data_IF_404475488879
#
_entry.id   IF_404475488879
#
_cell.length_a   1.000
_cell.length_b   1.000
_cell.length_c   1.000
_cell.angle_alpha   90.00
_cell.angle_beta   90.00
_cell.angle_gamma   90.00
#
_symmetry.space_group_name_H-M   'P 1'
#
loop_
_entity.id
_entity.type
_entity.pdbx_description
1 polymer ?
#
# COMPACT_ATOMS: atom_id res chain seq x y z
N UNK A 1 -6.96 7.22 19.15
CA UNK A 1 -7.92 7.55 18.93
C UNK A 1 -7.84 8.80 17.05
N UNK A 2 -7.72 7.97 15.82
CA UNK A 2 -7.23 9.10 14.78
C UNK A 2 -8.62 9.78 14.35
N UNK A 3 -8.04 11.42 14.52
CA UNK A 3 -9.31 12.07 14.06
C UNK A 3 -10.62 11.63 12.82
N UNK A 4 -9.91 11.29 11.84
CA UNK A 4 -10.54 10.80 10.92
C UNK A 4 -11.43 9.78 11.03
N UNK A 5 -11.18 8.72 11.47
CA UNK A 5 -12.18 7.53 12.10
C UNK A 5 -13.55 8.05 13.06
N UNK A 6 -13.29 9.18 13.42
CA UNK A 6 -14.78 9.92 14.39
C UNK A 6 -15.30 11.05 13.62
N UNK A 7 -14.80 10.85 12.34
CA UNK A 7 -15.57 11.97 11.17
C UNK A 7 -16.38 11.09 10.37
N UNK A 8 -16.12 9.62 10.39
CA UNK A 8 -16.77 8.71 9.56
C UNK A 8 -16.17 8.33 8.40
N UNK A 9 -14.63 8.53 8.15
CA UNK A 9 -14.22 7.54 7.39
C UNK A 9 -13.64 6.02 7.77
N UNK A 10 -13.86 5.61 6.77
CA UNK A 10 -13.87 4.02 6.44
C UNK A 10 -12.75 3.72 6.47
N UNK A 11 -11.76 3.00 6.76
CA UNK A 11 -10.30 2.64 6.87
C UNK A 11 -10.29 1.62 5.39
N UNK A 12 -10.35 2.03 4.13
CA UNK A 12 -9.97 1.12 3.11
C UNK A 12 -8.45 -0.06 3.39
N UNK A 13 -8.59 -1.03 2.56
CA UNK A 13 -7.32 -1.87 2.89
C UNK A 13 -6.29 -1.12 2.08
N UNK A 14 -6.16 -0.02 1.20
CA UNK A 14 -5.51 0.89 0.73
C UNK A 14 -5.02 1.40 1.82
N UNK A 15 -5.78 2.12 2.62
CA UNK A 15 -5.21 2.95 3.70
C UNK A 15 -4.32 1.98 4.62
N UNK A 16 -4.96 0.90 5.22
CA UNK A 16 -4.79 -0.50 6.03
C UNK A 16 -3.05 -1.18 5.24
N UNK A 17 -3.02 -1.15 4.30
CA UNK A 17 -1.43 -1.66 3.87
C UNK A 17 -0.84 -0.57 3.21
N UNK A 18 -1.12 0.56 3.18
CA UNK A 18 -0.12 1.98 2.99
C UNK A 18 1.26 2.02 3.87
N UNK A 19 2.70 1.45 3.60
CA UNK A 19 3.85 2.04 3.87
C UNK A 19 4.72 2.58 3.26
N UNK A 20 5.00 3.44 3.88
CA UNK A 20 6.38 4.69 3.11
C UNK A 20 7.60 4.36 3.41
N UNK A 21 8.19 4.53 2.40
CA UNK A 21 10.08 3.90 2.63
C UNK A 21 10.92 5.10 2.26
N UNK A 22 11.84 5.79 2.65
CA UNK A 22 12.58 6.89 2.27
C UNK A 22 14.09 6.42 2.83
N UNK A 23 14.89 7.19 1.82
CA UNK A 23 16.24 7.66 1.92
C UNK A 23 16.21 9.34 1.81
N UNK A 24 17.73 9.43 1.98
CA UNK A 24 17.63 11.16 2.07
C UNK A 24 17.41 11.54 0.65
N UNK A 25 16.96 11.36 0.00
CA UNK A 25 16.50 12.02 -1.74
C UNK A 25 15.44 11.57 -2.33
N UNK A 26 15.11 9.84 -1.99
CA UNK A 26 14.14 9.23 -2.13
C UNK A 26 12.82 9.08 -1.82
N UNK A 27 11.72 9.08 -1.76
CA UNK A 27 10.24 8.07 -1.46
C UNK A 27 9.91 7.05 -2.25
N UNK A 28 9.50 6.09 -1.56
CA UNK A 28 8.77 5.05 -2.13
C UNK A 28 7.89 4.41 -1.08
N UNK A 29 6.33 4.51 -1.69
CA UNK A 29 4.89 4.25 -1.04
C UNK A 29 4.57 3.23 -1.73
N UNK A 30 4.15 1.82 -0.96
CA UNK A 30 3.63 0.51 -1.29
C UNK A 30 2.06 0.82 -0.98
N UNK A 31 1.34 0.08 -1.58
CA UNK A 31 -0.52 -0.11 -1.00
C UNK A 31 -0.84 -1.31 -1.59
N UNK A 32 -1.54 -1.95 -1.26
CA UNK A 32 -2.22 -3.20 -1.24
C UNK A 32 -3.99 -2.51 -1.88
N UNK A 33 -3.79 -3.02 -3.35
CA UNK A 33 -6.08 -2.97 -3.38
C UNK A 33 -6.21 -4.54 -4.23
N UNK A 34 -6.94 -4.80 -3.56
CA UNK A 34 -7.39 -6.10 -4.00
C UNK A 34 -5.98 -7.02 -4.81
N UNK A 35 -6.26 -7.52 -5.90
CA UNK A 35 -5.16 -8.13 -6.20
C UNK A 35 -3.89 -7.34 -7.40
N UNK A 36 -3.83 -6.09 -6.84
CA UNK A 36 -2.83 -4.82 -7.29
C UNK A 36 -2.20 -4.44 -6.43
N UNK A 37 -0.92 -4.61 -6.44
CA UNK A 37 0.07 -3.81 -5.78
C UNK A 37 0.54 -2.27 -6.49
N UNK A 38 -0.01 -1.06 -6.18
CA UNK A 38 0.02 0.21 -5.89
C UNK A 38 1.67 0.59 -5.76
N UNK A 39 2.07 1.46 -6.64
CA UNK A 39 3.48 1.91 -6.14
C UNK A 39 4.00 3.34 -6.24
N UNK A 40 4.36 4.46 -5.25
CA UNK A 40 4.33 5.36 -5.56
C UNK A 40 5.52 5.69 -4.86
N UNK A 41 6.39 6.39 -6.16
CA UNK A 41 7.97 7.10 -5.65
C UNK A 41 8.26 8.01 -6.29
N UNK A 42 9.53 8.42 -6.13
CA UNK A 42 10.26 9.90 -6.68
C UNK A 42 11.05 10.02 -5.79
N UNK A 43 11.86 11.63 -5.94
CA UNK A 43 12.19 12.16 -5.02
C UNK A 43 12.18 13.16 -4.26
N UNK A 44 12.87 13.58 -2.90
CA UNK A 44 12.80 13.89 -2.14
C UNK A 44 12.99 15.48 -2.27
N UNK A 45 12.73 16.85 -2.59
CA UNK A 45 13.34 18.00 -2.94
C UNK A 45 12.42 18.76 -1.51
N UNK A 46 13.02 19.93 -0.98
CA UNK A 46 12.85 20.75 0.04
C UNK A 46 11.22 21.25 0.00
N UNK A 47 10.77 21.59 -1.83
CA UNK A 47 9.19 21.88 -1.55
C UNK A 47 8.39 20.35 -1.81
N UNK A 48 8.96 19.47 -1.44
CA UNK A 48 8.40 17.87 -1.64
C UNK A 48 7.15 17.83 -0.80
N UNK A 49 6.08 17.24 -2.02
CA UNK A 49 4.87 16.70 -1.62
C UNK A 49 4.88 15.12 -2.21
N UNK A 50 3.94 14.50 -1.85
CA UNK A 50 3.81 13.03 -2.08
C UNK A 50 3.74 13.06 -4.05
N UNK A 51 2.62 14.17 -4.06
CA UNK A 51 1.93 14.29 -5.49
C UNK A 51 2.92 14.25 -6.56
N UNK A 52 4.17 15.07 -6.57
CA UNK A 52 5.36 14.97 -7.34
C UNK A 52 5.98 13.71 -8.13
N UNK A 53 5.54 12.54 -7.54
CA UNK A 53 6.43 11.47 -7.86
C UNK A 53 5.14 10.68 -9.21
N UNK A 54 5.96 9.30 -9.04
CA UNK A 54 5.61 8.32 -10.43
C UNK A 54 4.80 7.37 -9.71
N UNK A 55 3.45 6.94 -9.88
CA UNK A 55 2.14 5.69 -9.70
C UNK A 55 2.40 4.81 -10.45
N UNK A 56 3.10 3.56 -10.21
CA UNK A 56 3.13 2.19 -10.99
C UNK A 56 2.10 1.27 -10.59
N UNK A 57 0.88 0.96 -10.73
CA UNK A 57 0.52 -0.63 -10.53
C UNK A 57 0.54 -1.67 -11.19
N UNK A 58 0.41 -2.69 -10.65
CA UNK A 58 0.68 -3.81 -11.07
C UNK A 58 -0.65 -5.14 -10.56
N UNK A 59 -1.22 -5.15 -11.32
CA UNK A 59 -2.12 -6.35 -11.32
C UNK A 59 -1.66 -7.72 -11.58
N UNK A 60 -2.36 -8.61 -10.29
CA UNK A 60 -1.89 -10.08 -9.92
C UNK A 60 -3.29 -10.76 -10.46
N UNK A 61 -2.66 -12.05 -10.62
CA UNK A 61 -4.16 -13.18 -10.89
C UNK A 61 -4.76 -13.29 -9.70
N UNK A 62 -4.65 -13.14 -9.00
CA UNK A 62 -5.05 -13.42 -7.47
C UNK A 62 -4.06 -12.89 -6.52
N UNK A 63 -5.24 -12.54 -5.20
CA UNK A 63 -5.29 -11.87 -3.95
C UNK A 63 -3.86 -12.70 -3.51
N UNK A 64 -3.61 -13.54 -3.16
CA UNK A 64 -2.25 -14.26 -2.70
C UNK A 64 -1.15 -14.13 -3.04
N UNK A 65 -1.21 -14.01 -4.58
CA UNK A 65 -0.58 -13.21 -5.06
C UNK A 65 0.39 -11.25 -5.03
N UNK A 66 -0.82 -10.93 -5.43
CA UNK A 66 -0.45 -9.45 -4.99
C UNK A 66 0.12 -9.13 -3.29
N UNK A 67 -0.06 -10.00 -2.55
CA UNK A 67 0.20 -9.85 -1.11
C UNK A 67 1.28 -10.91 -1.16
N UNK A 68 1.81 -11.68 -1.35
CA UNK A 68 3.36 -12.31 -1.58
C UNK A 68 4.44 -11.31 -2.31
N UNK A 69 3.65 -10.63 -3.84
CA UNK A 69 4.74 -9.66 -4.41
C UNK A 69 4.74 -8.42 -3.43
N UNK A 70 4.01 -7.80 -2.59
CA UNK A 70 3.90 -6.66 -1.71
C UNK A 70 5.08 -7.02 -0.37
N UNK A 71 4.73 -8.25 0.25
CA UNK A 71 5.67 -7.74 0.97
C UNK A 71 7.25 -8.45 0.29
N UNK A 72 7.25 -9.37 -0.38
CA UNK A 72 8.66 -9.29 -1.37
C UNK A 72 8.87 -7.83 -1.30
N UNK A 73 8.48 -7.03 -2.05
CA UNK A 73 8.61 -5.14 -2.77
C UNK A 73 9.12 -4.87 -1.14
N UNK A 74 8.22 -5.21 0.12
CA UNK A 74 9.25 -4.77 1.36
C UNK A 74 10.36 -4.83 1.34
N UNK A 75 10.64 -5.96 2.07
CA UNK A 75 11.91 -6.69 2.35
C UNK A 75 13.22 -6.08 1.25
N UNK A 76 12.31 -6.13 -0.16
CA UNK A 76 13.55 -5.93 -1.00
C UNK A 76 14.07 -4.48 -0.85
N UNK A 77 13.29 -3.62 -0.45
CA UNK A 77 13.51 -2.20 0.00
C UNK A 77 14.14 -2.00 1.05
N UNK A 78 13.77 -2.95 2.25
CA UNK A 78 14.80 -2.72 3.66
C UNK A 78 16.16 -3.13 3.04
N UNK A 79 16.31 -4.31 2.29
CA UNK A 79 17.81 -4.71 2.03
C UNK A 79 18.66 -3.48 1.18
N UNK A 80 17.63 -2.67 0.36
CA UNK A 80 18.05 -1.50 -0.28
C UNK A 80 18.53 -0.57 0.68
N UNK A 81 18.32 -0.50 1.49
CA UNK A 81 18.86 0.32 2.47
C UNK A 81 17.56 1.69 2.95
N UNK A 82 16.49 1.45 2.40
CA UNK A 82 15.28 1.97 2.56
C UNK A 82 15.38 2.00 4.10
N UNK A 83 14.48 3.05 5.07
CA UNK A 83 13.94 3.41 6.11
C UNK A 83 12.57 3.61 6.13
N UNK A 84 11.79 2.47 6.66
CA UNK A 84 10.26 2.43 6.85
C UNK A 84 10.29 3.79 7.83
N UNK A 85 8.97 4.71 6.88
CA UNK A 85 8.51 5.63 8.15
C UNK A 85 7.01 5.54 8.34
N UNK A 86 6.77 5.63 9.84
CA UNK A 86 5.80 5.43 10.60
C UNK A 86 5.26 3.27 10.45
N UNK A 87 6.16 2.60 10.87
CA UNK A 87 6.18 1.72 11.12
C UNK A 87 5.16 1.57 11.97
N UNK A 88 3.70 0.62 11.20
CA UNK A 88 2.58 0.34 11.86
C UNK A 88 2.15 -1.36 11.74
N UNK A 89 1.56 -1.94 12.64
CA UNK A 89 1.03 -3.30 12.41
C UNK A 89 0.09 -3.09 11.02
N UNK A 90 0.54 -4.15 9.54
CA UNK A 90 -0.48 -3.97 8.74
C UNK A 90 -1.05 -5.12 8.79
N UNK A 91 -2.58 -4.76 9.58
CA UNK A 91 -3.79 -5.55 9.10
C UNK A 91 -3.81 -5.84 7.88
N UNK A 92 -3.31 -6.80 6.61
CA UNK A 92 -4.05 -7.12 5.71
C UNK A 92 -4.86 -8.29 5.83
N UNK A 93 -6.61 -7.66 5.84
CA UNK A 93 -7.87 -8.79 6.24
C UNK A 93 -7.34 -9.81 5.18
N UNK A 94 -7.67 -10.90 5.67
CA UNK A 94 -7.69 -12.05 5.04
C UNK A 94 -9.34 -12.02 4.20
N UNK A 95 -9.08 -12.39 3.21
CA UNK A 95 -10.18 -12.04 2.23
C UNK A 95 -10.81 -13.24 2.72
N UNK A 96 -11.97 -12.70 3.31
CA UNK A 96 -13.48 -13.88 3.50
C UNK A 96 -14.21 -14.11 2.56
N UNK A 97 -14.27 -15.10 1.79
CA UNK A 97 -14.78 -15.04 0.09
C UNK A 97 -16.24 -14.71 0.49
N UNK A 98 -16.86 -13.92 0.48
CA UNK A 98 -18.12 -13.66 0.73
C UNK A 98 -18.18 -14.62 -1.21
N UNK A 99 -18.93 -15.45 -1.53
CA UNK A 99 -19.36 -15.82 -2.83
C UNK A 99 -20.49 -14.51 -3.09
N UNK A 100 -20.20 -14.12 -4.03
CA UNK A 100 -20.41 -13.48 -4.96
C UNK A 100 -22.38 -13.33 -5.03
N UNK A 101 -23.13 -13.16 -4.55
CA UNK A 101 -24.65 -13.88 -4.82
C UNK A 101 -24.74 -13.47 -6.27
N UNK A 102 -24.77 -14.78 -7.29
CA UNK A 102 -25.35 -14.17 -8.68
C UNK A 102 -26.75 -13.90 -8.60
N UNK A 103 -26.66 -13.05 -8.93
CA UNK A 103 -27.93 -12.30 -9.16
C UNK A 103 -28.64 -13.34 -10.64
N UNK A 104 -29.82 -13.85 -9.90
CA UNK A 104 -30.42 -14.39 -11.17
C UNK A 104 -31.50 -13.50 -11.87
N UNK A 105 -31.07 -13.71 -13.17
CA UNK A 105 -32.16 -12.99 -13.99
C UNK A 105 -32.19 -14.01 -15.15
#
# INVERSE_FOLDING_TARGET
MTKKLAEGFEETERSLTRRVFTTTDQFWIVTLEGNAVCVHFGGIRPDWNESLGQKRSKLYRDRNRAVAAYHRAIAGKLEEGYVEQYAREVLIPENSGKPGTKGAR
#
